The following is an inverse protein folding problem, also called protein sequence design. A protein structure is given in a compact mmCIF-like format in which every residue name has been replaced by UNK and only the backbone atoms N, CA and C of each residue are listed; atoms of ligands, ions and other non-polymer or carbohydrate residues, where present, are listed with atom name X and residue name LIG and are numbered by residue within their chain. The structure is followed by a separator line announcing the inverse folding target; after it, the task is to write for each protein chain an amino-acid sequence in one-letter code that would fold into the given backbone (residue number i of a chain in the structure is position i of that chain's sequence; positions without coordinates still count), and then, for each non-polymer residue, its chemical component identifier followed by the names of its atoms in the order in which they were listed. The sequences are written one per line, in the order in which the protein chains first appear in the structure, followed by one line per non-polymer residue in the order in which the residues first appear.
data_IF_710190679044
#
_entry.id   IF_710190679044
#
_cell.length_a   1.000
_cell.length_b   1.000
_cell.length_c   1.000
_cell.angle_alpha   90.00
_cell.angle_beta   90.00
_cell.angle_gamma   90.00
#
_symmetry.space_group_name_H-M   'P 1'
#
loop_
_entity.id
_entity.type
_entity.pdbx_description
1 polymer ?
#
# COMPACT_ATOMS: atom_id res chain seq x y z
N UNK A 1 12.29 -23.15 -1.09
CA UNK A 1 13.20 -22.04 -1.12
C UNK A 1 12.18 -21.16 -0.59
N UNK A 2 11.40 -20.92 0.13
CA UNK A 2 11.27 -20.01 1.45
C UNK A 2 10.66 -18.97 1.16
N UNK A 3 9.69 -18.46 1.72
CA UNK A 3 8.91 -17.26 1.08
C UNK A 3 9.90 -16.47 1.62
N UNK A 4 10.55 -16.05 2.71
CA UNK A 4 11.35 -14.98 2.90
C UNK A 4 12.62 -14.28 2.24
N UNK A 5 12.97 -15.52 1.26
CA UNK A 5 13.77 -14.92 0.21
C UNK A 5 12.90 -14.23 -0.55
N UNK A 6 11.84 -14.50 -1.22
CA UNK A 6 10.92 -13.93 -2.30
C UNK A 6 10.38 -12.91 -2.39
N UNK A 7 10.34 -12.71 -0.54
CA UNK A 7 9.30 -10.99 -0.13
C UNK A 7 10.60 -10.10 -0.22
N UNK A 8 12.17 -10.73 0.35
CA UNK A 8 13.05 -9.63 0.29
C UNK A 8 13.72 -9.41 -1.36
N UNK A 9 13.49 -10.40 -2.02
CA UNK A 9 13.53 -10.12 -3.78
C UNK A 9 12.86 -9.43 -4.36
N UNK A 10 11.26 -9.27 -3.62
CA UNK A 10 10.13 -8.29 -3.85
C UNK A 10 10.59 -7.05 -3.65
N UNK A 11 11.18 -6.85 -2.27
CA UNK A 11 11.72 -5.49 -1.31
C UNK A 11 12.42 -4.79 -2.11
N UNK A 12 13.88 -5.64 -2.74
CA UNK A 12 14.95 -5.52 -3.46
C UNK A 12 14.53 -4.91 -5.06
N UNK A 13 13.55 -5.83 -5.62
CA UNK A 13 13.17 -4.96 -6.51
C UNK A 13 12.75 -3.77 -6.70
N UNK A 14 11.43 -2.60 -5.93
CA UNK A 14 11.41 -1.76 -5.19
C UNK A 14 12.36 -0.68 -5.67
N UNK A 15 13.19 -0.98 -4.91
CA UNK A 15 14.60 0.41 -4.74
C UNK A 15 15.03 0.21 -6.37
N UNK A 16 15.41 -0.41 -7.26
CA UNK A 16 15.59 -0.56 -8.61
C UNK A 16 14.56 0.54 -9.57
N UNK A 17 13.25 0.53 -9.02
CA UNK A 17 12.45 1.41 -9.33
C UNK A 17 12.28 2.28 -8.42
N UNK A 18 13.60 2.95 -8.08
CA UNK A 18 13.30 4.30 -7.32
C UNK A 18 12.26 4.29 -5.78
N UNK A 19 11.82 3.42 -5.23
CA UNK A 19 11.68 3.23 -4.18
C UNK A 19 12.41 3.31 -2.98
N UNK A 20 11.67 4.62 -2.13
CA UNK A 20 12.42 4.88 -0.40
C UNK A 20 12.06 4.25 0.13
N UNK A 21 12.32 3.60 1.75
CA UNK A 21 11.76 3.03 2.75
C UNK A 21 11.98 3.50 4.01
N UNK A 22 11.31 3.79 4.91
CA UNK A 22 11.51 4.03 6.27
C UNK A 22 10.86 2.78 6.95
N UNK A 23 11.54 2.52 8.39
CA UNK A 23 11.32 1.65 9.56
C UNK A 23 10.00 2.57 10.51
N UNK A 24 9.12 2.07 10.19
CA UNK A 24 8.14 2.85 11.05
C UNK A 24 8.83 2.23 12.57
N UNK A 25 8.58 2.53 13.87
CA UNK A 25 9.15 2.67 15.09
C UNK A 25 7.88 2.80 16.07
N UNK A 26 7.57 1.85 17.48
CA UNK A 26 6.98 2.51 18.42
C UNK A 26 7.56 1.81 19.87
N UNK A 27 7.89 2.63 20.40
CA UNK A 27 9.04 2.09 21.46
C UNK A 27 10.05 1.53 21.63
N UNK A 28 10.32 2.40 20.49
CA UNK A 28 11.80 1.75 19.80
C UNK A 28 11.73 0.58 18.68
N UNK A 29 10.86 -0.24 19.21
CA UNK A 29 10.99 -1.17 18.31
C UNK A 29 10.17 -1.15 16.55
N UNK A 30 11.14 -1.76 15.91
CA UNK A 30 10.44 -2.29 14.30
C UNK A 30 9.11 -2.38 14.21
N UNK A 31 8.16 -1.80 14.04
CA UNK A 31 6.61 -2.61 14.15
C UNK A 31 6.24 -2.50 12.45
N UNK A 32 6.82 -1.81 11.61
CA UNK A 32 6.83 -2.13 10.17
C UNK A 32 7.66 -1.47 9.04
N UNK A 33 7.40 -1.32 7.91
CA UNK A 33 8.52 -1.18 6.42
C UNK A 33 7.55 -0.21 6.08
N UNK A 34 7.48 1.21 5.66
CA UNK A 34 6.87 1.85 4.76
C UNK A 34 7.88 2.07 3.72
N UNK A 35 7.36 1.79 2.28
CA UNK A 35 8.17 1.87 0.99
C UNK A 35 7.30 3.10 0.66
N UNK A 36 7.61 4.28 -0.14
CA UNK A 36 7.24 5.06 -0.81
C UNK A 36 7.89 5.47 -2.10
N UNK A 37 7.22 5.79 -3.52
CA UNK A 37 7.99 6.04 -4.65
C UNK A 37 6.44 7.06 -5.68
N UNK A 38 7.48 8.47 -5.50
CA UNK A 38 6.51 9.94 -5.72
C UNK A 38 7.37 9.80 -7.78
N UNK A 39 5.82 9.51 -8.29
CA UNK A 39 6.67 9.45 -10.27
C UNK A 39 5.29 10.12 -10.86
N UNK A 40 5.15 10.85 -11.49
CA UNK A 40 3.92 11.19 -12.59
C UNK A 40 3.05 12.17 -11.84
N UNK A 41 3.02 12.28 -10.96
CA UNK A 41 1.40 12.98 -10.50
C UNK A 41 1.19 11.88 -9.31
N UNK A 42 1.77 10.67 -9.23
CA UNK A 42 1.38 9.77 -8.33
C UNK A 42 2.23 9.57 -7.50
N UNK A 43 1.75 8.75 -6.16
CA UNK A 43 2.68 8.02 -5.27
C UNK A 43 2.23 6.46 -4.91
N UNK A 44 3.21 5.78 -4.99
CA UNK A 44 3.13 4.54 -4.77
C UNK A 44 3.67 4.33 -3.14
N UNK A 45 2.78 3.05 -2.73
CA UNK A 45 3.38 2.79 -1.23
C UNK A 45 2.81 1.79 -1.00
N UNK A 46 3.79 1.01 -0.18
CA UNK A 46 3.39 -0.24 0.86
C UNK A 46 3.85 -0.38 1.93
N UNK A 47 3.05 -0.32 2.52
CA UNK A 47 3.55 -1.25 4.11
C UNK A 47 3.36 -2.32 4.26
N UNK A 48 4.40 -3.02 5.00
CA UNK A 48 4.81 -3.95 5.28
C UNK A 48 4.41 -4.47 7.15
N UNK A 49 3.68 -5.16 7.60
CA UNK A 49 4.02 -5.39 9.29
C UNK A 49 4.13 -7.04 9.33
N UNK A 50 3.68 -8.09 8.52
CA UNK A 50 4.57 -9.67 8.23
C UNK A 50 4.53 -9.58 6.98
N UNK A 51 5.12 -11.05 6.67
CA UNK A 51 5.23 -11.51 5.46
C UNK A 51 4.21 -12.12 4.88
N UNK A 52 2.76 -11.72 5.48
CA UNK A 52 1.89 -11.97 4.70
C UNK A 52 0.76 -10.48 5.25
N UNK A 53 1.19 -10.23 6.01
CA UNK A 53 0.47 -8.58 6.08
C UNK A 53 0.96 -7.51 5.65
N UNK A 54 0.86 -7.41 4.75
CA UNK A 54 1.36 -6.17 3.40
C UNK A 54 0.03 -5.30 2.79
N UNK A 55 0.34 -3.93 2.72
CA UNK A 55 -1.08 -3.49 2.35
C UNK A 55 -0.08 -2.35 1.03
N UNK A 56 -0.61 -2.46 -0.27
CA UNK A 56 0.07 -1.51 -1.33
C UNK A 56 -0.88 -0.60 -1.71
N UNK A 57 -0.66 0.63 -2.02
CA UNK A 57 -1.38 1.61 -2.54
C UNK A 57 -0.95 2.26 -3.88
N UNK A 58 -1.67 3.33 -4.37
CA UNK A 58 -1.18 3.98 -5.29
C UNK A 58 -2.21 5.61 -5.15
N UNK A 59 -1.73 6.61 -5.07
CA UNK A 59 -2.40 7.84 -4.52
C UNK A 59 -2.44 8.82 -5.93
N UNK A 60 -2.73 9.69 -5.90
CA UNK A 60 -2.99 11.06 -6.84
C UNK A 60 -2.05 11.21 -5.56
N UNK A 61 -0.90 12.28 -6.34
CA UNK A 61 0.08 12.98 -5.75
C UNK A 61 -0.42 14.21 -4.54
N UNK A 62 -1.85 14.80 -5.08
CA UNK A 62 -1.93 16.32 -4.73
C UNK A 62 -3.26 15.63 -3.04
N UNK A 63 -3.35 13.97 -3.02
CA UNK A 63 -4.14 13.55 -2.53
C UNK A 63 -3.86 12.71 -0.89
N UNK A 64 -2.49 12.64 -1.93
CA UNK A 64 -1.83 11.85 -0.67
C UNK A 64 -1.22 12.30 0.81
N UNK A 65 -2.14 11.91 1.73
CA UNK A 65 -1.76 11.80 3.33
C UNK A 65 -3.07 12.61 3.68
N UNK A 66 -4.02 13.23 2.75
CA UNK A 66 -5.17 13.65 3.06
C UNK A 66 -6.47 12.42 3.59
N UNK A 67 -6.64 12.76 4.82
CA UNK A 67 -7.91 11.83 5.13
C UNK A 67 -9.20 11.41 4.47
N UNK A 68 -9.69 12.27 3.98
CA UNK A 68 -10.67 12.60 2.98
C UNK A 68 -10.97 11.74 1.50
N UNK A 69 -9.32 11.02 1.25
CA UNK A 69 -9.11 11.30 -0.02
C UNK A 69 -8.45 9.60 -0.04
N UNK A 70 -9.03 8.83 -1.26
CA UNK A 70 -8.77 7.29 -0.96
C UNK A 70 -8.13 6.82 -2.03
N UNK A 71 -7.16 5.86 -1.78
CA UNK A 71 -5.96 5.58 -2.90
C UNK A 71 -6.93 5.46 -4.15
N UNK A 72 -6.43 5.54 -5.71
CA UNK A 72 -6.77 4.94 -6.70
C UNK A 72 -6.71 3.50 -6.85
N UNK A 73 -5.85 2.69 -6.01
CA UNK A 73 -5.62 1.13 -6.21
C UNK A 73 -4.37 1.05 -4.82
N UNK A 74 -5.82 -0.15 -4.37
CA UNK A 74 -4.69 -0.78 -3.43
C UNK A 74 -4.64 -2.44 -3.08
N UNK A 75 -4.27 -2.84 -2.54
CA UNK A 75 -3.58 -4.60 -2.55
C UNK A 75 -3.92 -5.04 -1.37
N UNK A 76 -3.92 -6.05 -0.58
CA UNK A 76 -3.31 -6.48 1.01
C UNK A 76 -3.15 -7.93 0.85
N UNK A 77 -2.02 -8.32 1.69
CA UNK A 77 -1.72 -9.70 1.33
C UNK A 77 0.07 -10.05 1.41
N UNK A 78 0.31 -10.93 0.78
CA UNK A 78 1.64 -11.84 0.83
C UNK A 78 2.44 -10.45 0.47
N UNK A 79 3.75 -10.28 0.99
CA UNK A 79 4.94 -9.03 0.85
C UNK A 79 5.23 -8.65 -0.96
N UNK A 80 5.20 -10.15 -1.58
CA UNK A 80 5.89 -10.60 -2.94
C UNK A 80 4.82 -10.40 -3.57
N UNK A 81 3.17 -10.86 -3.52
CA UNK A 81 2.37 -10.65 -4.46
C UNK A 81 2.13 -9.21 -4.16
N UNK A 82 1.61 -8.21 -3.16
CA UNK A 82 1.41 -7.15 -3.46
C UNK A 82 2.20 -6.23 -4.56
N UNK A 83 3.73 -6.29 -3.60
CA UNK A 83 5.02 -5.62 -4.65
C UNK A 83 4.81 -6.47 -6.04
N UNK A 84 4.34 -7.34 -6.30
CA UNK A 84 4.25 -7.63 -7.68
C UNK A 84 3.10 -6.85 -8.54
N UNK A 85 2.22 -6.68 -7.60
CA UNK A 85 0.89 -6.05 -8.74
C UNK A 85 1.08 -4.77 -8.38
N UNK A 86 1.57 -3.65 -7.77
CA UNK A 86 1.87 -2.17 -7.44
C UNK A 86 2.82 -2.15 -8.59
N UNK A 87 3.87 -2.79 -8.57
CA UNK A 87 5.34 -2.77 -9.94
C UNK A 87 4.46 -3.44 -10.69
N UNK A 88 3.40 -3.64 -11.50
CA UNK A 88 2.78 -3.83 -12.72
C UNK A 88 1.56 -2.81 -12.93
N UNK A 89 1.42 -2.36 -12.12
CA UNK A 89 0.83 -1.05 -12.76
C UNK A 89 1.17 -0.26 -13.76
N UNK A 90 0.35 0.48 -14.77
CA UNK A 90 0.66 1.28 -15.73
C UNK A 90 1.18 2.34 -15.33
N UNK A 91 2.01 3.16 -16.00
CA UNK A 91 2.11 4.28 -15.37
C UNK A 91 1.08 5.22 -14.94
N UNK A 92 1.17 6.36 -14.60
CA UNK A 92 -0.02 6.51 -13.98
C UNK A 92 -0.31 8.23 -14.83
N UNK A 93 -1.95 8.43 -15.51
CA UNK A 93 -1.96 8.89 -16.74
C UNK A 93 -2.15 8.09 -17.80
N UNK A 94 -1.24 6.84 -17.74
CA UNK A 94 -1.47 5.66 -19.12
C UNK A 94 -2.62 5.36 -19.30
N UNK A 95 -3.13 4.81 -20.47
CA UNK A 95 -4.20 4.02 -20.79
C UNK A 95 -3.92 2.84 -20.17
N UNK A 96 -5.50 2.26 -19.23
CA UNK A 96 -4.88 1.26 -17.79
C UNK A 96 -4.29 1.10 -16.70
N UNK A 97 -4.28 2.92 -16.55
CA UNK A 97 -4.22 3.16 -15.16
C UNK A 97 -4.80 3.24 -14.68
N UNK A 98 -5.20 2.75 -13.07
CA UNK A 98 -6.03 3.13 -12.18
C UNK A 98 -6.63 4.36 -11.94
N UNK A 99 -7.43 4.80 -12.22
CA UNK A 99 -8.12 6.65 -12.52
C UNK A 99 -9.02 7.23 -11.32
N UNK A 100 -9.96 5.49 -10.97
CA UNK A 100 -11.70 5.81 -9.94
C UNK A 100 -10.43 6.11 -8.28
N UNK A 101 -11.10 6.63 -7.72
CA UNK A 101 -10.70 6.71 -6.10
C UNK A 101 -11.27 5.61 -5.16
N UNK A 102 -10.55 4.53 -4.88
CA UNK A 102 -11.28 4.06 -3.93
C UNK A 102 -11.63 4.52 -3.07
N UNK A 103 -12.88 5.12 -2.66
CA UNK A 103 -13.44 5.52 -1.60
C UNK A 103 -14.02 4.76 -0.43
N UNK A 104 -12.97 4.71 0.82
CA UNK A 104 -13.61 4.00 1.91
C UNK A 104 -14.91 3.91 1.88
N UNK A 105 -15.96 2.48 1.50
CA UNK A 105 -17.66 2.63 1.83
C UNK A 105 -17.46 3.02 2.92
N UNK A 106 -18.23 4.70 3.07
CA UNK A 106 -19.27 4.57 4.97
C UNK A 106 -19.96 3.73 5.14
N UNK A 107 -20.11 2.78 4.07
CA UNK A 107 -20.90 1.69 4.87
C UNK A 107 -19.89 0.74 5.66
N UNK A 108 -19.00 1.58 6.67
CA UNK A 108 -18.35 0.29 7.57
C UNK A 108 -19.31 -0.42 8.16
N UNK A 109 -18.68 -2.00 7.87
CA UNK A 109 -19.80 -2.75 7.67
C UNK A 109 -19.03 -2.95 9.56
N UNK A 110 -20.67 -2.57 10.48
CA UNK A 110 -19.93 -3.00 12.24
C UNK A 110 -21.07 -4.32 12.68
N UNK A 111 -20.26 -4.92 12.40
CA UNK A 111 -20.71 -6.17 13.22
C UNK A 111 -22.43 -5.70 14.20
N UNK A 112 -23.22 -6.46 14.25
CA UNK A 112 -24.37 -6.05 15.69
C UNK A 112 -23.90 -6.07 16.51
N UNK A 113 -23.42 -6.80 17.14
CA UNK A 113 -22.94 -6.64 18.31
C UNK A 113 -21.89 -5.50 18.86
N UNK A 114 -21.82 -4.53 17.87
CA UNK A 114 -20.85 -3.57 18.45
C UNK A 114 -21.85 -1.95 18.42
N UNK A 115 -23.27 -2.12 17.58
CA UNK A 115 -24.36 -1.36 17.83
C UNK A 115 -25.36 -0.86 18.79
N UNK A 116 -24.06 -0.98 20.06
CA UNK A 116 -24.74 -0.59 20.92
C UNK A 116 -26.09 0.11 21.41
N UNK A 117 -27.46 -0.28 21.88
CA UNK A 117 -28.78 0.72 22.15
C UNK A 117 -27.98 1.99 22.72
N UNK A 118 -28.45 3.29 22.31
CA UNK A 118 -29.12 4.33 22.89
C UNK A 118 -29.72 4.12 23.67
#
# INVERSE_FOLDING_TARGET
MTGEAEHLAAITRTRARGFNFVHLRQGGEVIAIHGQRWQAGAVDTYLVRAPDEAIAARYRAEDYGLTERGPLWQRCGAVADVIADLLALPPHGAPGAPTLELRARSELWLPNAIRGRN
#
